data_IF_479640437894
#
_entry.id   IF_479640437894
#
_cell.length_a   1.000
_cell.length_b   1.000
_cell.length_c   1.000
_cell.angle_alpha   90.00
_cell.angle_beta   90.00
_cell.angle_gamma   90.00
#
_symmetry.space_group_name_H-M   'P 1'
#
loop_
_entity.id
_entity.type
_entity.pdbx_description
1 polymer ?
#
# COMPACT_ATOMS: atom_id res chain seq x y z
N UNK A 1 -63.53 -45.49 -40.76
CA UNK A 1 -62.16 -45.75 -41.08
C UNK A 1 -61.11 -45.41 -42.43
N UNK A 2 -59.67 -45.50 -42.10
CA UNK A 2 -58.85 -44.07 -42.34
C UNK A 2 -58.84 -43.38 -43.51
N UNK A 3 -58.59 -42.11 -43.73
CA UNK A 3 -58.19 -41.89 -45.24
C UNK A 3 -57.00 -40.77 -44.75
N UNK A 4 -56.02 -41.22 -45.56
CA UNK A 4 -54.60 -40.22 -45.59
C UNK A 4 -54.94 -38.83 -46.48
N UNK A 5 -54.49 -38.13 -46.18
CA UNK A 5 -53.25 -37.35 -46.78
C UNK A 5 -52.42 -35.98 -46.80
N UNK A 6 -51.26 -36.31 -47.00
CA UNK A 6 -50.16 -34.84 -47.02
C UNK A 6 -49.90 -33.61 -46.22
N UNK A 7 -48.51 -34.18 -45.98
CA UNK A 7 -48.07 -32.59 -45.23
C UNK A 7 -47.25 -31.80 -46.14
N UNK A 8 -46.48 -30.79 -46.44
CA UNK A 8 -45.15 -29.97 -47.13
C UNK A 8 -44.33 -28.87 -46.13
N UNK A 9 -43.60 -29.11 -46.11
CA UNK A 9 -42.57 -28.24 -45.24
C UNK A 9 -42.13 -27.24 -45.91
N UNK A 10 -41.70 -26.27 -44.77
CA UNK A 10 -40.70 -24.87 -44.96
C UNK A 10 -39.61 -25.11 -43.91
N UNK A 11 -38.45 -25.46 -43.99
CA UNK A 11 -37.61 -24.78 -44.57
C UNK A 11 -37.19 -23.41 -43.26
N UNK A 12 -35.57 -23.57 -42.73
CA UNK A 12 -34.65 -23.70 -43.42
C UNK A 12 -33.17 -24.26 -42.76
N UNK A 13 -32.67 -24.37 -43.35
CA UNK A 13 -31.19 -24.97 -42.88
C UNK A 13 -30.18 -23.55 -43.10
N UNK A 14 -29.59 -23.34 -41.94
CA UNK A 14 -27.98 -23.07 -42.46
C UNK A 14 -26.98 -23.22 -40.69
N UNK A 15 -27.15 -24.82 -40.74
CA UNK A 15 -25.60 -24.96 -40.20
C UNK A 15 -24.31 -25.01 -41.50
N UNK A 16 -23.17 -24.10 -40.84
CA UNK A 16 -21.92 -24.60 -41.75
C UNK A 16 -21.19 -23.16 -42.17
N UNK A 17 -20.52 -22.77 -40.95
CA UNK A 17 -18.92 -22.83 -41.16
C UNK A 17 -18.82 -22.88 -39.58
N UNK A 18 -18.31 -23.91 -38.82
CA UNK A 18 -16.70 -24.23 -37.83
C UNK A 18 -15.69 -23.76 -38.89
N UNK A 19 -14.28 -23.94 -38.60
CA UNK A 19 -13.18 -23.90 -38.95
C UNK A 19 -12.78 -22.48 -38.77
N UNK A 20 -11.33 -22.41 -37.81
CA UNK A 20 -10.62 -21.36 -37.66
C UNK A 20 -10.23 -21.14 -35.93
N UNK A 21 -9.91 -22.30 -35.57
CA UNK A 21 -8.59 -22.39 -34.25
C UNK A 21 -7.80 -21.03 -34.45
N UNK A 22 -6.91 -20.48 -33.78
CA UNK A 22 -5.57 -19.82 -33.37
C UNK A 22 -5.05 -18.44 -33.92
N UNK A 23 -5.33 -17.72 -32.63
CA UNK A 23 -4.29 -17.12 -32.21
C UNK A 23 -4.27 -15.90 -31.12
N UNK A 24 -3.72 -16.34 -30.16
CA UNK A 24 -3.96 -15.16 -28.58
C UNK A 24 -2.59 -14.37 -29.12
N UNK A 25 -3.09 -13.31 -28.69
CA UNK A 25 -2.33 -11.64 -28.10
C UNK A 25 -2.59 -11.15 -27.06
N UNK A 26 -2.12 -10.93 -25.96
CA UNK A 26 -2.69 -10.71 -24.57
C UNK A 26 -1.91 -9.23 -24.85
N UNK A 27 -3.34 -8.24 -24.40
CA UNK A 27 -3.31 -6.89 -23.96
C UNK A 27 -4.71 -6.59 -22.89
N UNK A 28 -4.73 -6.56 -21.40
CA UNK A 28 -4.21 -5.85 -20.70
C UNK A 28 -4.19 -5.83 -18.94
N UNK A 29 -3.21 -6.56 -18.78
CA UNK A 29 -2.71 -6.83 -17.15
C UNK A 29 -2.34 -5.82 -16.67
N UNK A 30 -2.70 -4.25 -16.60
CA UNK A 30 -2.36 -3.97 -15.21
C UNK A 30 -2.57 -2.33 -15.39
N UNK A 31 -3.62 -2.56 -13.81
CA UNK A 31 -3.99 -0.87 -13.72
C UNK A 31 -4.81 -1.28 -12.39
N UNK A 32 -5.69 -2.11 -11.66
CA UNK A 32 -6.77 -2.16 -10.79
C UNK A 32 -5.73 -2.62 -9.61
N UNK A 33 -4.81 -1.60 -8.75
CA UNK A 33 -4.09 -1.44 -7.56
C UNK A 33 -4.37 -0.64 -7.06
N UNK A 34 -5.09 0.59 -7.04
CA UNK A 34 -4.55 2.04 -6.32
C UNK A 34 -6.45 2.42 -6.32
N UNK A 35 -7.62 1.64 -6.90
CA UNK A 35 -8.62 2.46 -6.68
C UNK A 35 -9.28 2.65 -4.77
N UNK A 36 -8.19 1.81 -3.71
CA UNK A 36 -8.65 2.03 -2.36
C UNK A 36 -7.87 2.61 -1.16
N UNK A 37 -6.90 3.64 -2.23
CA UNK A 37 -6.41 4.78 -1.57
C UNK A 37 -6.92 5.74 -1.46
N UNK A 38 -7.53 6.15 -2.77
CA UNK A 38 -7.81 7.34 -3.81
C UNK A 38 -9.12 8.01 -2.78
N UNK A 39 -9.75 6.77 -2.31
CA UNK A 39 -11.63 7.37 -1.68
C UNK A 39 -10.91 7.67 -0.13
N UNK A 40 -10.16 7.48 0.66
CA UNK A 40 -9.66 7.71 1.72
C UNK A 40 -9.16 9.08 2.15
N UNK A 41 -9.51 9.71 2.94
CA UNK A 41 -8.72 10.75 3.65
C UNK A 41 -7.31 11.19 3.50
N UNK A 42 -6.45 12.00 3.46
CA UNK A 42 -5.26 12.11 3.94
C UNK A 42 -5.04 11.53 5.17
N UNK A 43 -5.31 12.05 6.24
CA UNK A 43 -5.31 11.46 7.49
C UNK A 43 -5.62 9.77 7.60
N UNK A 44 -5.93 9.48 7.31
CA UNK A 44 -6.37 8.23 7.05
C UNK A 44 -5.41 7.06 6.25
N UNK A 45 -4.83 7.50 4.65
CA UNK A 45 -4.37 7.02 3.96
C UNK A 45 -3.00 7.33 4.86
N UNK A 46 -2.59 8.60 5.66
CA UNK A 46 -1.10 8.65 6.26
C UNK A 46 -1.05 7.71 7.56
N UNK A 47 -1.89 7.63 8.16
CA UNK A 47 -2.26 6.82 9.22
C UNK A 47 -1.74 4.93 9.33
N UNK A 48 -2.37 4.99 8.06
CA UNK A 48 -2.11 3.63 7.51
C UNK A 48 -0.57 2.99 6.76
N UNK A 49 -0.42 3.87 6.31
CA UNK A 49 1.33 4.06 5.69
C UNK A 49 2.66 4.32 6.88
N UNK A 50 1.87 5.21 7.84
CA UNK A 50 2.75 5.42 9.24
C UNK A 50 2.79 3.78 10.13
N UNK A 51 1.74 3.33 10.14
CA UNK A 51 1.77 1.84 10.95
C UNK A 51 2.17 1.01 9.82
N UNK A 52 2.79 0.92 8.84
CA UNK A 52 2.92 0.15 7.99
C UNK A 52 4.83 0.62 8.14
N UNK A 53 5.19 1.31 8.04
CA UNK A 53 6.32 2.11 8.82
C UNK A 53 6.69 1.73 10.09
N UNK A 54 6.11 1.73 10.86
CA UNK A 54 6.65 1.58 12.08
C UNK A 54 6.33 0.03 12.49
N UNK A 55 5.33 -0.69 12.01
CA UNK A 55 5.83 -2.59 12.09
C UNK A 55 6.80 -2.81 11.55
N UNK A 56 7.87 -1.96 10.30
CA UNK A 56 8.65 -2.54 9.15
C UNK A 56 9.79 -2.13 10.71
N UNK A 57 9.77 -1.14 11.22
CA UNK A 57 11.10 -0.51 12.08
C UNK A 57 10.78 -1.46 13.31
N UNK A 58 9.68 -1.60 13.85
CA UNK A 58 9.44 -2.67 15.29
C UNK A 58 10.18 -4.07 14.99
N UNK A 59 9.97 -5.00 14.03
CA UNK A 59 10.34 -6.03 13.54
C UNK A 59 11.92 -6.24 12.34
N UNK A 60 12.34 -4.85 12.43
CA UNK A 60 13.72 -4.93 12.02
C UNK A 60 13.89 -5.19 9.84
N UNK A 61 12.67 -4.72 9.75
CA UNK A 61 12.45 -4.80 7.84
C UNK A 61 13.55 -3.70 7.69
N UNK A 62 14.40 -3.47 7.74
CA UNK A 62 15.28 -2.00 7.26
C UNK A 62 14.77 -1.88 6.35
N UNK A 63 15.04 -2.72 4.66
CA UNK A 63 14.46 -2.62 3.45
C UNK A 63 13.00 -2.09 3.18
N UNK A 64 12.01 -2.40 4.04
CA UNK A 64 10.76 -2.64 3.81
C UNK A 64 10.47 -0.84 4.27
N UNK A 65 11.21 -0.14 5.59
CA UNK A 65 11.01 0.72 6.20
C UNK A 65 11.59 1.77 5.47
N UNK A 66 12.78 1.92 4.42
CA UNK A 66 13.46 2.55 4.13
C UNK A 66 12.18 3.22 2.48
N UNK A 67 11.72 1.71 2.20
CA UNK A 67 10.86 2.18 1.18
C UNK A 67 9.72 2.81 0.87
N UNK A 68 9.69 3.63 2.36
CA UNK A 68 8.70 4.52 2.92
C UNK A 68 9.11 5.98 3.01
N UNK A 69 10.48 6.17 2.94
CA UNK A 69 10.95 7.73 2.44
C UNK A 69 10.59 8.25 1.64
N UNK A 70 10.74 9.59 1.64
CA UNK A 70 10.26 10.33 0.33
C UNK A 70 11.54 10.26 -1.26
N UNK A 71 11.25 10.14 -2.48
CA UNK A 71 12.73 9.86 -3.02
C UNK A 71 13.32 10.76 -3.27
N UNK A 72 13.20 12.13 -2.49
CA UNK A 72 14.40 13.16 -2.64
C UNK A 72 15.35 12.68 -1.78
N UNK A 73 15.37 11.87 -0.90
CA UNK A 73 16.19 11.50 0.66
C UNK A 73 16.85 10.28 0.03
N UNK A 74 15.65 8.89 -0.57
CA UNK A 74 16.34 7.87 -1.20
C UNK A 74 17.51 8.17 -2.45
N UNK A 75 17.47 9.59 -3.10
CA UNK A 75 18.40 10.36 -3.74
C UNK A 75 19.63 10.34 -3.48
N UNK A 76 19.82 10.80 -2.16
CA UNK A 76 21.00 11.43 -1.64
C UNK A 76 21.11 10.48 -0.37
N UNK A 77 20.67 9.26 0.16
CA UNK A 77 20.89 8.20 0.92
C UNK A 77 20.41 7.05 0.46
N UNK A 78 21.82 6.26 0.52
CA UNK A 78 21.81 5.00 0.07
C UNK A 78 20.60 4.18 0.77
N UNK A 79 20.23 3.34 0.82
CA UNK A 79 19.11 2.15 1.59
C UNK A 79 20.63 1.37 2.73
N UNK A 80 21.98 1.43 1.59
CA UNK A 80 23.20 0.68 3.13
C UNK A 80 23.30 1.81 4.19
N UNK A 81 23.15 3.22 3.89
CA UNK A 81 24.01 4.15 4.75
C UNK A 81 22.49 4.10 6.15
N UNK A 82 20.83 3.82 5.20
CA UNK A 82 20.07 4.10 6.46
C UNK A 82 20.13 3.24 7.28
N UNK A 83 20.30 1.84 6.77
CA UNK A 83 21.16 0.53 7.37
C UNK A 83 21.80 0.75 8.23
N UNK A 84 22.77 1.62 8.36
CA UNK A 84 23.95 1.67 9.27
C UNK A 84 23.84 2.56 10.28
N UNK A 85 22.95 3.55 9.90
CA UNK A 85 21.85 4.64 10.83
C UNK A 85 20.98 4.38 11.22
N UNK A 86 20.31 3.58 10.99
CA UNK A 86 18.76 3.10 11.20
C UNK A 86 18.65 1.57 11.83
N UNK A 87 19.71 0.88 11.08
CA UNK A 87 19.44 -0.90 10.98
C UNK A 87 18.61 -1.46 12.12
N UNK A 88 18.91 -1.14 13.91
CA UNK A 88 18.35 -1.55 14.46
C UNK A 88 16.99 -1.13 14.56
N UNK A 89 16.41 -2.69 14.97
CA UNK A 89 15.05 -2.40 15.63
C UNK A 89 15.02 -1.39 16.55
N UNK A 90 13.75 -0.62 16.54
CA UNK A 90 13.63 0.55 17.61
C UNK A 90 13.36 -0.55 19.25
N UNK A 91 14.13 0.18 20.25
CA UNK A 91 13.82 -0.17 21.57
C UNK A 91 12.03 0.53 21.93
N UNK A 92 11.77 1.16 20.83
CA UNK A 92 10.40 1.97 21.49
C UNK A 92 9.39 1.00 21.34
N UNK A 93 8.51 0.79 22.36
CA UNK A 93 7.20 -0.77 22.81
C UNK A 93 5.91 0.76 22.48
N UNK A 94 5.25 0.04 22.02
CA UNK A 94 3.72 1.01 21.74
C UNK A 94 3.61 1.44 20.51
N UNK A 95 3.74 2.73 19.88
CA UNK A 95 3.15 3.68 18.93
C UNK A 95 1.49 3.36 18.59
N UNK A 96 0.82 3.49 19.71
CA UNK A 96 -0.52 4.00 19.27
C UNK A 96 -0.69 5.79 18.61
N UNK A 97 -1.58 5.39 17.78
CA UNK A 97 -1.95 6.54 16.88
C UNK A 97 -2.64 7.65 18.03
N UNK A 98 -1.92 8.48 17.37
CA UNK A 98 -2.95 10.31 18.46
C UNK A 98 -3.22 10.92 17.42
N UNK A 99 -2.90 11.56 16.72
CA UNK A 99 -3.78 12.05 15.74
C UNK A 99 -3.02 12.41 14.77
N UNK A 100 -3.36 12.16 13.86
CA UNK A 100 -3.25 12.53 12.03
C UNK A 100 -3.80 13.99 11.52
N UNK A 101 -2.88 14.57 11.04
CA UNK A 101 -3.31 15.79 10.90
C UNK A 101 -2.76 16.52 9.51
N UNK A 102 -3.63 17.10 8.03
CA UNK A 102 -3.34 16.72 6.90
C UNK A 102 -3.48 18.44 6.35
N UNK A 103 -2.50 18.91 6.10
CA UNK A 103 -2.32 20.43 5.06
C UNK A 103 -2.48 19.38 3.72
N UNK A 104 -2.38 20.40 2.65
CA UNK A 104 -2.60 20.06 1.14
C UNK A 104 -1.55 19.25 0.53
N UNK A 105 -0.17 19.36 1.18
CA UNK A 105 0.91 18.45 0.87
C UNK A 105 1.93 18.06 1.49
N UNK A 106 1.58 18.56 3.43
CA UNK A 106 2.19 17.81 4.16
C UNK A 106 1.13 17.04 5.25
N UNK A 107 1.60 16.05 5.71
CA UNK A 107 0.90 14.96 7.24
C UNK A 107 1.88 15.70 8.29
N UNK A 108 0.80 15.63 9.78
CA UNK A 108 1.97 15.35 11.09
C UNK A 108 1.20 13.87 11.26
N UNK A 109 1.50 12.81 11.64
CA UNK A 109 1.44 12.11 12.80
C UNK A 109 1.97 11.89 13.91
N UNK A 110 1.31 11.94 14.73
CA UNK A 110 1.63 12.10 16.01
C UNK A 110 1.26 10.52 16.94
N UNK A 111 2.54 10.18 17.75
CA UNK A 111 2.12 8.57 18.14
C UNK A 111 2.94 8.21 19.70
N UNK A 112 2.14 7.30 20.45
CA UNK A 112 2.95 7.18 22.18
C UNK A 112 3.36 6.49 21.69
N UNK A 113 4.91 6.44 22.67
CA UNK A 113 5.62 5.21 23.03
C UNK A 113 5.66 4.95 24.32
N UNK A 114 6.38 4.11 24.68
CA UNK A 114 7.88 4.09 25.89
C UNK A 114 8.62 3.48 25.31
N UNK A 115 9.57 4.22 26.42
CA UNK A 115 10.98 3.67 26.15
C UNK A 115 11.62 3.75 27.58
N UNK A 116 12.70 2.42 27.71
CA UNK A 116 13.29 1.76 28.91
C UNK A 116 14.63 3.43 29.26
N UNK A 117 14.73 3.93 30.44
CA UNK A 117 15.56 4.58 30.45
C UNK A 117 16.92 3.70 31.66
N UNK A 118 17.72 3.33 31.17
CA UNK A 118 18.96 2.65 31.82
C UNK A 118 19.37 3.02 32.84
N UNK A 119 19.84 4.58 32.84
CA UNK A 119 20.00 5.04 34.30
C UNK A 119 19.12 5.17 35.52
N UNK A 120 17.97 5.31 35.09
CA UNK A 120 16.74 5.34 36.19
C UNK A 120 16.67 3.41 36.59
N UNK A 121 17.31 2.52 36.47
CA UNK A 121 17.02 1.49 37.02
C UNK A 121 16.06 0.61 35.58
N UNK A 122 16.32 1.23 34.85
CA UNK A 122 15.24 0.37 33.92
C UNK A 122 13.70 0.74 33.52
N UNK A 123 13.01 2.03 34.10
CA UNK A 123 11.96 3.02 34.40
C UNK A 123 11.35 2.85 33.26
N UNK A 124 10.28 2.73 32.80
CA UNK A 124 9.51 3.07 31.36
C UNK A 124 8.73 4.76 31.61
N UNK A 125 9.42 4.99 30.62
CA UNK A 125 9.16 6.18 30.74
C UNK A 125 7.80 7.26 29.22
N UNK A 126 6.77 7.41 29.29
CA UNK A 126 5.93 7.72 28.00
C UNK A 126 6.92 8.99 27.17
N UNK A 127 6.79 8.62 26.06
CA UNK A 127 7.28 9.46 24.87
C UNK A 127 6.42 9.91 23.78
N UNK A 128 6.15 11.38 23.12
CA UNK A 128 5.92 11.60 21.95
C UNK A 128 6.58 11.29 20.87
N UNK A 129 6.45 10.75 19.89
CA UNK A 129 7.12 10.98 18.46
C UNK A 129 6.26 11.64 17.31
N UNK A 130 6.28 12.69 16.62
CA UNK A 130 5.61 13.28 15.70
C UNK A 130 6.72 12.70 14.11
N UNK A 131 5.61 12.03 12.98
CA UNK A 131 6.65 11.79 12.09
C UNK A 131 6.13 12.99 10.91
N UNK A 132 6.52 13.60 10.02
CA UNK A 132 6.20 14.01 8.61
C UNK A 132 6.30 13.52 7.59
N UNK A 133 4.79 13.55 6.85
CA UNK A 133 4.91 13.08 5.59
C UNK A 133 4.93 13.91 4.80
N UNK A 134 5.22 13.67 3.56
CA UNK A 134 4.70 14.97 2.10
C UNK A 134 4.35 13.98 0.93
N UNK A 135 3.13 14.86 0.36
CA UNK A 135 2.38 14.30 -0.98
C UNK A 135 3.68 14.61 -1.79
N UNK A 136 3.71 13.19 -2.79
CA UNK A 136 4.75 13.58 -3.97
C UNK A 136 3.96 12.34 -4.82
N UNK A 137 3.21 13.02 -5.98
CA UNK A 137 2.84 11.44 -7.23
C UNK A 137 1.74 11.04 -6.28
N UNK A 138 1.09 11.81 -6.13
CA UNK A 138 -0.59 11.41 -5.56
C UNK A 138 0.20 10.41 -4.27
N UNK A 139 1.23 9.65 -3.52
CA UNK A 139 1.54 9.27 -2.62
C UNK A 139 2.07 9.96 -1.24
N UNK A 140 1.53 9.35 0.00
CA UNK A 140 2.97 9.95 1.22
C UNK A 140 3.74 9.16 0.97
N UNK A 141 5.02 10.06 1.33
CA UNK A 141 6.32 9.59 1.54
C UNK A 141 6.76 10.11 3.15
N UNK A 142 7.38 9.31 3.95
CA UNK A 142 7.80 9.83 4.95
C UNK A 142 8.97 10.52 4.67
N UNK A 143 9.12 12.19 5.43
CA UNK A 143 10.18 13.06 4.93
C UNK A 143 11.23 13.30 6.68
N UNK A 144 12.09 12.69 6.03
CA UNK A 144 13.39 12.39 7.04
C UNK A 144 14.68 13.64 6.43
N UNK A 145 15.42 14.32 7.51
CA UNK A 145 16.42 15.06 7.01
C UNK A 145 17.73 14.20 6.58
#
# INVERSE_FOLDING_TARGET
MKHSTFPFPLAARSRWLQWGAGLACAAVLAGCATTGAQDQSPEAQVAQRSAAYLKARQVGEVDKAYAFLAPSYRAVKSQEKFRLENGSATLLTGGNLVSSKCEETRCTVLRNFKTKVPMMGGAEVPISISETWVSEDGQWWLFME
#
